data_IF_050562304607
#
_entry.id   IF_050562304607
#
_cell.length_a   1.000
_cell.length_b   1.000
_cell.length_c   1.000
_cell.angle_alpha   90.00
_cell.angle_beta   90.00
_cell.angle_gamma   90.00
#
_symmetry.space_group_name_H-M   'P 1'
#
loop_
_entity.id
_entity.type
_entity.pdbx_description
1 polymer ?
#
# COMPACT_ATOMS: atom_id res chain seq x y z
N UNK A 1 -32.90 -7.32 65.00
CA UNK A 1 -33.08 -7.41 63.54
C UNK A 1 -31.22 -7.04 63.96
N UNK A 2 -30.49 -7.61 63.41
CA UNK A 2 -28.97 -7.68 63.52
C UNK A 2 -28.33 -6.46 62.61
N UNK A 3 -28.03 -5.61 62.88
CA UNK A 3 -27.29 -4.57 62.09
C UNK A 3 -25.91 -4.70 61.79
N UNK A 4 -24.81 -4.73 61.07
CA UNK A 4 -24.00 -5.36 60.71
C UNK A 4 -22.91 -4.13 60.90
N UNK A 5 -21.88 -3.95 61.90
CA UNK A 5 -21.16 -2.77 61.75
C UNK A 5 -19.88 -2.82 60.76
N UNK A 6 -20.02 -1.90 59.48
CA UNK A 6 -18.94 -1.96 58.75
C UNK A 6 -17.66 -1.28 59.30
N UNK A 7 -16.61 -1.94 59.48
CA UNK A 7 -15.46 -1.41 59.61
C UNK A 7 -14.75 -0.93 58.84
N UNK A 8 -14.53 0.60 59.33
CA UNK A 8 -13.93 1.64 58.46
C UNK A 8 -12.72 1.60 57.28
N UNK A 9 -12.67 0.93 56.25
CA UNK A 9 -11.72 0.68 55.52
C UNK A 9 -10.20 1.99 55.18
N UNK A 10 -9.66 1.30 55.14
CA UNK A 10 -8.15 2.30 55.67
C UNK A 10 -8.17 3.26 54.14
N UNK A 11 -8.66 4.59 54.70
CA UNK A 11 -8.24 5.77 53.69
C UNK A 11 -7.00 5.64 52.80
N UNK A 12 -6.39 5.16 53.10
CA UNK A 12 -5.01 5.09 52.65
C UNK A 12 -5.42 3.67 51.04
N UNK A 13 -6.08 3.06 51.28
CA UNK A 13 -5.80 1.96 50.02
C UNK A 13 -6.85 2.36 49.22
N UNK A 14 -8.12 3.56 49.63
CA UNK A 14 -8.50 3.97 48.55
C UNK A 14 -7.73 4.94 47.63
N UNK A 15 -7.34 5.94 48.40
CA UNK A 15 -6.13 7.00 47.68
C UNK A 15 -4.97 6.35 46.64
N UNK A 16 -4.93 5.34 47.17
CA UNK A 16 -3.44 4.23 46.35
C UNK A 16 -4.84 3.93 44.93
N UNK A 17 -5.58 3.24 44.72
CA UNK A 17 -6.15 2.97 44.09
C UNK A 17 -6.95 3.92 43.28
N UNK A 18 -7.41 4.64 43.54
CA UNK A 18 -7.74 6.30 42.85
C UNK A 18 -5.95 6.95 41.70
N UNK A 19 -5.07 6.52 42.70
CA UNK A 19 -4.04 7.08 41.97
C UNK A 19 -3.73 6.05 40.62
N UNK A 20 -3.96 4.67 41.36
CA UNK A 20 -3.38 3.53 40.10
C UNK A 20 -4.63 3.68 38.97
N UNK A 21 -5.64 3.80 39.24
CA UNK A 21 -6.93 4.20 38.87
C UNK A 21 -6.44 5.82 37.44
N UNK A 22 -5.69 6.63 38.43
CA UNK A 22 -5.46 7.84 37.76
C UNK A 22 -4.48 7.35 36.33
N UNK A 23 -3.34 6.53 36.88
CA UNK A 23 -1.77 6.38 36.34
C UNK A 23 -3.03 5.68 35.21
N UNK A 24 -3.23 5.05 34.82
CA UNK A 24 -4.07 3.85 33.79
C UNK A 24 -4.96 5.02 32.62
N UNK A 25 -4.17 5.55 31.61
CA UNK A 25 -4.42 6.45 30.23
C UNK A 25 -4.95 7.46 30.22
N UNK A 26 -3.90 8.62 30.84
CA UNK A 26 -3.94 9.31 29.34
C UNK A 26 -2.74 9.28 28.60
N UNK A 27 -2.89 8.19 27.54
CA UNK A 27 -2.43 8.42 26.36
C UNK A 27 -1.82 9.63 26.12
N UNK A 28 -1.05 10.60 25.99
CA UNK A 28 -1.39 12.07 25.08
C UNK A 28 -0.87 11.15 23.42
N UNK A 29 -1.82 11.69 23.39
CA UNK A 29 -1.68 10.93 21.40
C UNK A 29 -0.98 12.00 20.77
N UNK A 30 0.28 12.08 20.35
CA UNK A 30 0.60 13.07 19.22
C UNK A 30 0.65 13.10 18.27
N UNK A 31 0.26 13.74 16.81
CA UNK A 31 0.01 13.52 15.65
C UNK A 31 0.38 14.95 15.33
N UNK A 32 1.67 13.99 13.97
CA UNK A 32 2.26 15.07 13.17
C UNK A 32 2.02 14.94 11.78
N UNK A 33 1.14 16.16 11.15
CA UNK A 33 1.74 16.42 9.42
C UNK A 33 2.48 16.90 8.54
N UNK A 34 3.19 16.35 8.50
CA UNK A 34 4.50 15.98 7.32
C UNK A 34 4.68 16.25 5.97
N UNK A 35 3.39 16.59 5.85
CA UNK A 35 2.81 17.05 4.28
C UNK A 35 3.77 18.24 3.29
N UNK A 36 4.48 19.06 4.42
CA UNK A 36 5.27 20.19 3.83
C UNK A 36 6.45 19.43 3.52
N UNK A 37 7.09 18.25 3.74
CA UNK A 37 8.56 17.66 3.64
C UNK A 37 8.14 16.82 2.15
N UNK A 38 6.87 16.79 1.58
CA UNK A 38 6.90 15.68 0.72
C UNK A 38 7.06 16.36 -1.13
N UNK A 39 7.95 16.05 -1.49
CA UNK A 39 8.36 16.26 -3.01
C UNK A 39 6.94 16.33 -3.85
N UNK A 40 5.99 15.44 -3.80
CA UNK A 40 5.00 15.56 -4.55
C UNK A 40 3.96 16.21 -4.18
N UNK A 41 2.70 17.37 -4.80
CA UNK A 41 2.36 18.36 -4.51
C UNK A 41 0.87 17.47 -3.97
N UNK A 42 0.51 16.34 -4.72
CA UNK A 42 -0.36 16.17 -4.21
C UNK A 42 -0.14 14.60 -3.41
N UNK A 43 0.79 14.38 -2.54
CA UNK A 43 1.23 13.37 -1.50
C UNK A 43 0.91 14.09 -0.68
N UNK A 44 0.20 13.23 0.99
CA UNK A 44 0.27 13.93 1.87
C UNK A 44 0.68 12.76 2.78
N UNK A 45 1.65 13.48 3.90
CA UNK A 45 2.22 12.24 4.75
C UNK A 45 2.16 12.45 6.14
N UNK A 46 1.30 11.27 6.53
CA UNK A 46 0.18 11.09 7.61
C UNK A 46 1.19 10.31 8.65
N UNK A 47 1.04 10.63 10.12
CA UNK A 47 2.33 9.96 11.24
C UNK A 47 1.05 10.57 12.42
N UNK A 48 1.13 8.93 12.91
CA UNK A 48 0.16 8.48 14.40
C UNK A 48 1.30 8.19 15.06
N UNK A 49 1.52 8.79 16.58
CA UNK A 49 2.22 8.64 17.49
C UNK A 49 1.54 8.14 18.56
N UNK A 50 2.09 7.51 19.40
CA UNK A 50 1.64 6.98 20.87
C UNK A 50 2.31 6.67 21.65
N UNK A 51 2.70 7.39 23.00
CA UNK A 51 3.70 7.59 23.57
C UNK A 51 5.23 7.90 23.41
N UNK A 52 4.92 9.07 22.29
CA UNK A 52 6.09 9.08 21.71
C UNK A 52 6.93 8.36 20.56
N UNK A 53 6.38 7.38 20.26
CA UNK A 53 6.86 5.95 19.27
C UNK A 53 5.44 6.14 18.28
N UNK A 54 6.28 6.17 16.58
CA UNK A 54 5.66 6.31 15.43
C UNK A 54 4.68 5.30 15.27
N UNK A 55 3.19 4.84 15.15
CA UNK A 55 2.43 3.93 15.20
C UNK A 55 2.04 3.08 14.12
N UNK A 56 1.68 4.14 13.66
CA UNK A 56 1.24 4.19 12.32
C UNK A 56 1.77 5.41 11.02
N UNK A 57 1.91 4.89 9.88
CA UNK A 57 2.21 6.25 8.90
C UNK A 57 1.68 6.07 7.89
N UNK A 58 1.27 6.69 6.68
CA UNK A 58 0.28 6.72 5.81
C UNK A 58 1.11 7.77 4.83
N UNK A 59 1.04 7.67 3.45
CA UNK A 59 1.19 8.04 2.77
C UNK A 59 0.95 8.07 1.41
N UNK A 60 -0.42 8.61 1.01
CA UNK A 60 -1.36 8.64 0.28
C UNK A 60 -1.72 9.80 -0.98
N UNK A 61 -2.31 10.10 -1.97
CA UNK A 61 -3.18 11.08 -2.69
C UNK A 61 -4.70 10.27 -2.96
N UNK A 62 -5.52 11.25 -2.07
CA UNK A 62 -6.54 10.99 -2.28
C UNK A 62 -7.67 11.65 -3.39
N UNK A 63 -8.75 11.31 -4.07
CA UNK A 63 -9.86 12.00 -4.26
C UNK A 63 -10.95 11.23 -4.24
N UNK A 64 -12.63 12.11 -4.80
CA UNK A 64 -13.21 11.65 -4.61
C UNK A 64 -14.95 11.54 -6.10
N UNK A 65 -15.18 11.42 -7.04
CA UNK A 65 -15.51 11.17 -7.90
C UNK A 65 -17.10 12.49 -8.32
N UNK A 66 -17.79 12.34 -7.13
CA UNK A 66 -18.91 12.72 -7.35
C UNK A 66 -19.22 14.41 -6.81
N UNK A 67 -18.13 14.59 -5.83
CA UNK A 67 -17.53 15.37 -5.92
C UNK A 67 -16.16 15.65 -6.65
N UNK A 68 -15.34 16.30 -7.29
CA UNK A 68 -13.68 16.33 -7.27
C UNK A 68 -13.55 16.86 -6.54
N UNK A 69 -12.98 16.04 -5.16
CA UNK A 69 -12.78 16.64 -3.67
C UNK A 69 -10.88 15.39 -3.84
N UNK A 70 -10.17 16.46 -4.28
CA UNK A 70 -8.49 16.54 -3.73
C UNK A 70 -8.44 16.40 -2.45
N UNK A 71 -7.85 15.14 -1.69
CA UNK A 71 -7.33 16.03 -0.03
C UNK A 71 -6.02 17.49 -0.38
N UNK A 72 -6.85 18.06 0.34
CA UNK A 72 -5.40 19.47 0.40
C UNK A 72 -4.76 19.32 1.60
N UNK A 73 -3.85 20.17 1.19
CA UNK A 73 -2.65 20.17 2.54
C UNK A 73 -2.89 20.58 3.19
N UNK A 74 -2.45 20.02 4.62
CA UNK A 74 -2.86 20.61 5.75
C UNK A 74 -4.33 20.06 6.03
N UNK A 75 -4.63 18.94 5.71
CA UNK A 75 -5.41 18.53 6.26
C UNK A 75 -5.33 17.84 7.61
N UNK A 76 -6.52 18.18 9.24
CA UNK A 76 -6.04 17.64 10.28
C UNK A 76 -5.93 16.44 10.25
N UNK A 77 -5.07 15.33 11.42
CA UNK A 77 -5.12 14.28 11.33
C UNK A 77 -5.29 13.74 12.70
N UNK A 78 -6.23 12.42 13.00
CA UNK A 78 -6.06 12.39 14.61
C UNK A 78 -6.09 10.68 13.87
N UNK A 79 -6.08 9.62 15.10
CA UNK A 79 -5.75 8.45 14.18
C UNK A 79 -5.99 7.68 16.14
N UNK A 80 -5.57 5.94 16.04
CA UNK A 80 -5.90 5.22 17.23
C UNK A 80 -4.51 4.34 16.55
N UNK A 81 -3.99 3.84 17.77
CA UNK A 81 -3.19 2.25 17.11
C UNK A 81 -3.44 1.70 18.34
N UNK A 82 -3.14 0.09 18.12
CA UNK A 82 -3.65 -1.09 18.85
C UNK A 82 -2.83 -2.05 18.29
N UNK A 83 -2.86 -3.22 19.04
CA UNK A 83 -2.14 -4.30 19.02
C UNK A 83 -2.73 -5.27 17.77
N UNK A 84 -3.75 -5.03 17.48
CA UNK A 84 -5.11 -5.45 16.62
C UNK A 84 -5.26 -4.64 15.26
N UNK A 85 -6.03 -3.62 16.32
CA UNK A 85 -6.89 -2.83 15.48
C UNK A 85 -5.83 -1.68 15.54
N UNK A 86 -6.00 -0.83 13.74
CA UNK A 86 -5.67 0.60 14.25
C UNK A 86 -6.22 1.93 13.22
N UNK A 87 -6.45 2.61 13.15
CA UNK A 87 -7.98 4.07 12.30
C UNK A 87 -6.55 5.30 12.65
N UNK A 88 -7.23 5.64 11.56
CA UNK A 88 -6.36 6.66 10.58
C UNK A 88 -8.03 7.58 10.49
N UNK A 89 -7.81 9.19 10.68
CA UNK A 89 -8.69 9.86 11.02
C UNK A 89 -8.01 11.03 9.90
N UNK A 90 -8.33 11.67 8.55
CA UNK A 90 -8.34 12.71 8.21
C UNK A 90 -9.21 13.46 7.74
N UNK A 91 -9.23 14.54 8.41
CA UNK A 91 -10.16 15.86 8.37
C UNK A 91 -9.88 17.01 7.50
N UNK A 92 -10.53 17.37 6.83
CA UNK A 92 -10.08 18.74 5.80
C UNK A 92 -11.56 19.66 6.26
N UNK A 93 -11.22 20.99 5.29
CA UNK A 93 -12.30 22.18 5.18
C UNK A 93 -13.08 22.02 6.53
N UNK A 94 -12.32 22.80 7.63
CA UNK A 94 -13.05 22.79 8.61
C UNK A 94 -14.17 21.89 9.82
N UNK A 95 -13.54 20.51 9.43
CA UNK A 95 -14.15 19.00 9.72
C UNK A 95 -15.69 18.90 8.91
N UNK A 96 -15.65 19.33 7.83
CA UNK A 96 -16.78 19.42 6.58
C UNK A 96 -16.64 17.73 6.39
N UNK A 97 -15.38 17.48 5.74
CA UNK A 97 -14.66 16.28 5.32
C UNK A 97 -14.06 15.13 6.26
N UNK A 98 -14.20 14.07 6.36
CA UNK A 98 -13.32 13.15 7.35
C UNK A 98 -13.40 11.91 6.69
N UNK A 99 -12.49 11.56 6.03
CA UNK A 99 -11.65 10.44 5.98
C UNK A 99 -11.48 9.55 6.84
N UNK A 100 -12.10 8.49 6.96
CA UNK A 100 -11.50 7.37 8.18
C UNK A 100 -11.02 5.86 7.36
N UNK A 101 -10.10 5.32 8.00
CA UNK A 101 -9.36 3.66 7.77
C UNK A 101 -9.15 2.99 8.77
N UNK A 102 -9.83 2.10 8.22
CA UNK A 102 -9.78 1.16 9.56
C UNK A 102 -8.83 -0.47 9.19
N UNK A 103 -7.61 -0.27 9.67
CA UNK A 103 -6.61 -1.06 10.05
C UNK A 103 -7.35 -2.21 10.84
N UNK A 104 -6.68 -4.02 10.41
CA UNK A 104 -7.11 -5.31 11.59
C UNK A 104 -6.11 -6.01 11.13
N UNK A 105 -5.14 -6.35 12.02
CA UNK A 105 -4.04 -7.66 11.84
C UNK A 105 -5.04 -9.18 12.62
N UNK A 106 -4.58 -9.64 11.96
CA UNK A 106 -5.35 -10.73 11.86
C UNK A 106 -4.22 -12.09 11.71
N UNK A 107 -4.19 -13.19 11.93
CA UNK A 107 -3.53 -14.46 11.91
C UNK A 107 -4.30 -15.36 10.78
N UNK A 108 -3.59 -15.46 9.27
CA UNK A 108 -4.05 -16.80 8.89
C UNK A 108 -3.62 -18.01 8.92
N UNK A 109 -4.06 -18.99 8.62
CA UNK A 109 -3.70 -20.18 9.00
C UNK A 109 -3.72 -21.09 7.64
N UNK A 110 -2.71 -20.81 6.71
CA UNK A 110 -2.35 -21.37 5.66
C UNK A 110 -2.00 -22.48 5.66
N UNK A 111 -3.24 -23.79 5.50
CA UNK A 111 -2.95 -25.21 5.17
C UNK A 111 -2.91 -25.57 3.97
N UNK A 112 -1.62 -26.11 3.44
CA UNK A 112 -1.73 -26.57 1.91
C UNK A 112 -1.07 -28.01 2.11
N UNK A 113 -0.50 -28.36 3.02
CA UNK A 113 0.35 -30.23 2.69
C UNK A 113 0.24 -30.45 4.69
N UNK A 114 -0.75 -30.64 4.81
CA UNK A 114 -0.65 -31.25 6.52
C UNK A 114 0.41 -30.02 7.72
N UNK A 115 1.09 -28.72 7.21
CA UNK A 115 1.54 -28.33 8.17
C UNK A 115 0.77 -27.27 8.14
N UNK A 116 0.45 -26.61 9.59
CA UNK A 116 -0.54 -24.80 9.44
C UNK A 116 0.33 -24.71 9.65
N UNK A 117 0.57 -23.19 8.85
CA UNK A 117 1.58 -22.43 8.92
C UNK A 117 0.70 -20.81 9.57
N UNK A 118 1.01 -20.66 10.56
CA UNK A 118 0.22 -19.10 10.90
C UNK A 118 0.93 -18.54 10.08
N UNK A 119 0.37 -17.25 9.66
CA UNK A 119 1.10 -16.40 9.30
C UNK A 119 0.10 -14.57 10.34
N UNK A 120 0.86 -13.74 9.92
CA UNK A 120 -0.02 -12.35 10.56
C UNK A 120 -0.12 -11.79 9.28
N UNK A 121 -1.11 -11.18 8.91
CA UNK A 121 -1.59 -10.24 8.20
C UNK A 121 -2.46 -9.10 8.86
N UNK A 122 -2.21 -8.01 7.72
CA UNK A 122 -2.72 -6.67 7.97
C UNK A 122 -4.06 -6.40 7.10
N UNK A 123 -4.32 -5.88 7.09
CA UNK A 123 -5.82 -5.03 5.97
C UNK A 123 -6.34 -4.25 6.12
N UNK A 124 -7.08 -3.06 5.05
CA UNK A 124 -7.98 -2.68 5.52
C UNK A 124 -9.24 -3.27 5.47
N UNK A 125 -9.76 -2.98 6.57
CA UNK A 125 -11.46 -4.15 7.20
C UNK A 125 -12.57 -3.24 6.55
N UNK A 126 -12.26 -1.36 6.82
CA UNK A 126 -13.19 -0.27 6.99
C UNK A 126 -13.01 1.01 6.12
N UNK A 127 -13.74 1.43 5.18
CA UNK A 127 -13.19 2.88 4.80
C UNK A 127 -14.80 3.79 4.78
N UNK A 128 -14.62 4.75 5.72
CA UNK A 128 -15.82 5.72 6.06
C UNK A 128 -15.36 6.90 5.45
N UNK A 129 -16.26 7.65 4.24
CA UNK A 129 -16.45 8.97 4.58
C UNK A 129 -17.33 9.87 5.32
N UNK A 130 -16.72 10.49 6.19
CA UNK A 130 -18.02 11.38 6.67
C UNK A 130 -18.05 12.97 5.63
N UNK A 131 -19.55 12.82 5.29
CA UNK A 131 -19.17 14.52 4.55
C UNK A 131 -20.15 15.51 4.84
N UNK A 132 -20.06 16.88 5.24
CA UNK A 132 -21.23 17.92 5.01
C UNK A 132 -21.86 18.41 4.15
N UNK A 133 -23.13 18.36 3.61
CA UNK A 133 -23.62 18.35 2.65
C UNK A 133 -24.27 20.10 2.43
N UNK A 134 -24.00 20.68 4.21
CA UNK A 134 -24.26 21.95 3.87
C UNK A 134 -23.11 22.79 3.86
N UNK A 135 -21.70 22.43 3.40
CA UNK A 135 -20.77 22.69 2.79
C UNK A 135 -21.13 23.64 1.01
N UNK A 136 -21.33 24.34 0.63
CA UNK A 136 -21.58 25.22 -0.12
C UNK A 136 -20.89 25.22 -1.58
N UNK A 137 -19.35 24.73 -0.64
CA UNK A 137 -18.42 24.73 -2.04
C UNK A 137 -18.74 23.79 -3.00
N UNK A 138 -19.18 22.95 -2.46
CA UNK A 138 -19.26 21.44 -3.68
C UNK A 138 -20.61 21.12 -3.40
N UNK A 139 -21.09 21.44 -2.86
CA UNK A 139 -23.03 21.38 -2.47
C UNK A 139 -23.74 22.25 -2.76
N UNK A 140 -24.57 22.88 -4.18
CA UNK A 140 -24.87 23.72 -4.81
C UNK A 140 -26.42 23.23 -4.21
N UNK A 141 -27.10 23.63 -3.62
CA UNK A 141 -28.85 23.73 -3.32
C UNK A 141 -29.33 21.94 -3.23
N UNK A 142 -28.06 21.34 -1.59
CA UNK A 142 -28.90 20.04 -1.41
C UNK A 142 -29.99 19.95 -0.81
N UNK A 143 -30.52 19.18 -1.31
CA UNK A 143 -31.85 18.68 -0.84
C UNK A 143 -32.17 18.48 0.61
N UNK A 144 -31.04 17.93 1.14
CA UNK A 144 -31.47 17.48 2.36
C UNK A 144 -29.40 17.88 2.73
N UNK A 145 -29.58 19.18 3.41
CA UNK A 145 -27.84 19.40 3.99
C UNK A 145 -27.89 19.03 5.49
N UNK A 146 -26.81 18.74 5.75
CA UNK A 146 -26.15 18.42 6.80
C UNK A 146 -25.21 17.16 6.89
N UNK A 147 -24.74 16.59 7.73
CA UNK A 147 -23.83 15.20 7.55
C UNK A 147 -24.29 14.14 7.04
N UNK A 148 -23.26 13.31 6.54
CA UNK A 148 -23.78 12.21 5.59
C UNK A 148 -22.74 11.26 6.18
N UNK A 149 -22.88 10.07 6.21
CA UNK A 149 -21.69 8.95 6.06
C UNK A 149 -21.92 8.12 5.03
N UNK A 150 -20.79 7.27 4.20
CA UNK A 150 -21.22 6.53 3.07
C UNK A 150 -19.51 5.70 3.91
N UNK A 151 -19.91 4.17 4.02
CA UNK A 151 -18.71 3.52 4.42
C UNK A 151 -19.15 2.40 3.69
N UNK A 152 -17.81 1.17 3.76
CA UNK A 152 -17.54 -0.29 3.07
C UNK A 152 -18.20 -0.87 3.86
N UNK A 153 -18.91 -1.85 2.93
CA UNK A 153 -19.29 -3.43 4.08
C UNK A 153 -18.49 -4.09 3.58
N UNK A 154 -17.73 -5.05 4.56
CA UNK A 154 -16.89 -5.91 4.71
C UNK A 154 -15.78 -5.95 3.52
N UNK A 155 -15.15 -5.04 3.63
CA UNK A 155 -13.63 -4.60 2.86
C UNK A 155 -12.49 -5.45 3.28
N UNK A 156 -12.26 -6.16 2.31
CA UNK A 156 -10.40 -6.72 2.76
C UNK A 156 -9.65 -6.30 1.49
N UNK A 157 -8.68 -5.11 1.40
CA UNK A 157 -8.15 -4.47 0.96
C UNK A 157 -7.03 -4.26 1.37
N UNK A 158 -5.52 -4.35 0.21
CA UNK A 158 -4.57 -3.67 1.01
C UNK A 158 -4.03 -4.95 2.15
N UNK A 159 -4.11 -6.05 1.54
CA UNK A 159 -3.81 -7.06 2.61
C UNK A 159 -2.46 -7.26 2.45
N UNK A 160 -1.56 -7.63 3.62
CA UNK A 160 -0.25 -7.29 3.98
C UNK A 160 0.27 -8.25 4.70
N UNK A 161 1.51 -8.62 4.75
CA UNK A 161 1.98 -9.39 5.77
C UNK A 161 2.76 -8.45 6.95
N UNK A 162 2.45 -9.11 8.31
CA UNK A 162 2.85 -8.48 9.11
C UNK A 162 4.19 -8.07 9.07
N UNK A 163 4.85 -6.52 9.10
CA UNK A 163 6.06 -6.26 9.96
C UNK A 163 6.57 -5.64 8.45
N UNK A 164 5.71 -5.49 7.30
CA UNK A 164 6.01 -4.53 6.08
C UNK A 164 4.95 -3.86 5.69
N UNK A 165 5.47 -2.59 4.74
CA UNK A 165 4.91 -1.52 4.46
C UNK A 165 4.22 -2.05 2.85
N UNK A 166 2.87 -1.81 2.90
CA UNK A 166 1.96 -1.56 1.80
C UNK A 166 2.85 -0.82 0.75
N UNK A 167 2.87 -1.11 -0.65
CA UNK A 167 3.64 -0.19 -1.43
C UNK A 167 2.32 0.16 -2.99
N UNK A 168 2.04 0.88 -3.55
CA UNK A 168 1.05 0.94 -5.09
C UNK A 168 1.08 1.83 -5.80
N UNK A 169 1.36 2.19 -6.87
CA UNK A 169 1.88 3.24 -7.35
C UNK A 169 0.18 3.38 -8.28
N UNK A 170 0.04 2.15 -9.07
CA UNK A 170 -1.76 2.41 -9.09
C UNK A 170 -2.74 2.56 -8.45
N UNK A 171 -3.49 3.27 -9.48
CA UNK A 171 -4.99 4.31 -8.11
C UNK A 171 -5.80 3.21 -7.81
N UNK A 172 -6.01 2.83 -6.66
CA UNK A 172 -7.19 1.90 -5.97
C UNK A 172 -8.29 2.70 -5.97
N UNK A 173 -9.39 1.97 -6.68
CA UNK A 173 -10.98 2.46 -6.26
C UNK A 173 -11.54 1.66 -5.33
N UNK A 174 -12.11 2.88 -4.51
CA UNK A 174 -13.23 1.81 -3.50
C UNK A 174 -14.64 2.51 -3.87
N UNK A 175 -15.95 1.99 -3.21
CA UNK A 175 -16.72 1.90 -3.35
C UNK A 175 -17.60 2.14 -1.81
N UNK A 176 -17.94 3.38 -1.74
CA UNK A 176 -18.59 3.04 -0.17
C UNK A 176 -20.05 3.47 -0.77
N UNK A 177 -21.02 3.13 -0.02
CA UNK A 177 -22.47 3.39 0.36
C UNK A 177 -22.84 4.18 1.64
N UNK A 178 -23.47 5.35 1.21
CA UNK A 178 -24.04 6.29 1.77
C UNK A 178 -25.21 5.41 2.59
N UNK A 179 -25.41 5.60 4.16
CA UNK A 179 -26.35 5.29 4.58
C UNK A 179 -27.32 5.17 4.52
N UNK A 180 -28.27 6.21 3.74
CA UNK A 180 -29.59 6.20 2.95
C UNK A 180 -29.85 4.97 1.45
N UNK A 181 -28.25 4.21 1.63
CA UNK A 181 -28.58 2.73 0.25
C UNK A 181 -28.52 3.77 -1.12
N UNK A 182 -28.75 4.91 -1.15
CA UNK A 182 -29.55 5.37 -2.48
C UNK A 182 -28.60 5.92 -3.14
N UNK A 183 -26.96 6.03 -2.35
CA UNK A 183 -26.36 6.76 -3.84
C UNK A 183 -24.76 6.01 -3.24
N UNK A 184 -23.77 5.62 -4.66
CA UNK A 184 -22.51 5.10 -4.21
C UNK A 184 -21.35 6.55 -4.34
N UNK A 185 -20.60 6.61 -3.42
CA UNK A 185 -19.88 7.20 -3.34
C UNK A 185 -18.40 6.48 -3.84
N UNK A 186 -17.79 6.66 -4.52
CA UNK A 186 -16.61 6.17 -5.12
C UNK A 186 -15.40 7.29 -4.99
N UNK A 187 -14.37 6.64 -3.91
CA UNK A 187 -12.86 7.06 -3.47
C UNK A 187 -12.12 6.27 -4.36
N UNK A 188 -10.88 7.24 -4.84
CA UNK A 188 -9.97 6.66 -5.87
C UNK A 188 -8.17 6.98 -4.80
N UNK A 189 -7.81 6.13 -4.59
CA UNK A 189 -6.26 6.41 -3.76
C UNK A 189 -5.04 6.08 -4.85
N UNK A 190 -4.00 7.06 -4.91
CA UNK A 190 -2.74 6.47 -5.68
C UNK A 190 -1.41 6.89 -4.96
N UNK A 191 -0.53 6.25 -5.41
CA UNK A 191 0.65 6.39 -4.47
C UNK A 191 0.40 6.12 -3.06
N UNK A 192 0.22 4.93 -2.88
CA UNK A 192 -0.29 4.63 -1.64
C UNK A 192 1.38 3.63 -1.01
N UNK A 193 1.93 4.09 0.01
CA UNK A 193 2.62 3.77 0.86
C UNK A 193 2.04 3.78 2.55
N UNK A 194 1.77 2.64 2.98
CA UNK A 194 0.99 2.46 4.72
C UNK A 194 1.77 1.41 5.64
N UNK A 195 1.78 1.68 6.76
CA UNK A 195 2.13 0.82 7.44
C UNK A 195 1.52 0.86 8.69
N UNK A 196 0.42 0.33 9.43
CA UNK A 196 -0.38 0.60 10.45
C UNK A 196 -0.12 -0.46 11.73
N UNK A 197 1.06 -1.34 11.39
CA UNK A 197 1.46 -2.15 12.88
C UNK A 197 3.14 -2.46 12.55
N UNK A 198 3.39 -2.86 13.33
CA UNK A 198 4.89 -3.16 13.78
C UNK A 198 5.75 -2.44 12.76
N UNK A 199 5.88 -0.93 12.98
CA UNK A 199 6.78 -0.15 12.59
C UNK A 199 8.22 -0.05 13.80
N UNK A 200 9.27 -0.73 13.63
CA UNK A 200 10.53 -0.17 14.20
C UNK A 200 11.31 0.44 14.53
N UNK A 201 11.03 1.75 13.80
CA UNK A 201 12.30 2.82 13.41
C UNK A 201 10.94 4.02 13.73
N UNK A 202 11.22 5.31 14.28
CA UNK A 202 10.09 6.12 14.11
C UNK A 202 10.56 6.61 12.34
N UNK A 203 9.66 7.23 11.94
CA UNK A 203 9.28 7.93 10.36
C UNK A 203 10.25 7.33 9.28
N UNK A 204 10.29 5.71 9.56
CA UNK A 204 10.98 5.08 8.55
C UNK A 204 9.96 3.39 8.56
N UNK A 205 9.35 3.48 6.90
CA UNK A 205 8.94 2.24 6.87
C UNK A 205 9.71 1.38 6.85
N UNK A 206 9.06 -0.11 7.07
CA UNK A 206 9.48 -1.70 7.05
C UNK A 206 9.63 -1.77 5.24
N UNK A 207 10.16 -3.10 5.11
CA UNK A 207 10.55 -3.45 3.90
C UNK A 207 8.73 -3.34 2.72
N UNK A 208 9.15 -3.34 1.79
CA UNK A 208 7.67 -3.13 1.20
C UNK A 208 7.63 -4.25 0.20
N UNK A 209 5.91 -4.31 0.36
CA UNK A 209 4.83 -5.38 -0.04
C UNK A 209 4.58 -4.39 -1.09
N UNK A 210 4.89 -4.50 -2.48
CA UNK A 210 4.08 -4.14 -3.62
C UNK A 210 2.57 -4.84 -4.13
N UNK A 211 1.62 -3.96 -4.31
CA UNK A 211 -0.02 -4.26 -4.96
C UNK A 211 0.57 -5.64 -6.13
N UNK A 212 -0.18 -6.20 -6.28
CA UNK A 212 -0.84 -7.40 -7.94
C UNK A 212 -1.00 -6.26 -9.06
N UNK A 213 -1.37 -5.02 -9.05
CA UNK A 213 -1.29 -4.03 -10.32
C UNK A 213 0.01 -3.69 -10.63
N UNK A 214 0.73 -2.98 -9.87
CA UNK A 214 2.02 -2.68 -10.12
C UNK A 214 3.10 -4.15 -10.75
N UNK A 215 3.12 -5.37 -10.03
CA UNK A 215 3.47 -6.36 -10.31
C UNK A 215 3.18 -6.76 -12.32
N UNK A 216 1.76 -6.66 -12.11
CA UNK A 216 1.59 -7.09 -13.99
C UNK A 216 2.03 -6.08 -14.66
N UNK A 217 2.05 -4.50 -14.85
CA UNK A 217 2.23 -3.82 -14.92
C UNK A 217 3.78 -3.89 -15.70
N UNK A 218 4.45 -3.92 -14.52
CA UNK A 218 6.08 -4.08 -14.34
C UNK A 218 6.25 -5.68 -15.27
N UNK A 219 5.47 -6.71 -15.37
CA UNK A 219 5.57 -7.83 -15.82
C UNK A 219 5.12 -7.44 -17.41
N UNK A 220 4.28 -6.89 -17.79
CA UNK A 220 3.78 -6.11 -19.23
C UNK A 220 4.77 -5.36 -20.23
N UNK A 221 5.57 -4.92 -19.13
CA UNK A 221 6.83 -4.36 -20.07
C UNK A 221 7.99 -5.08 -19.86
N UNK A 222 8.34 -5.91 -18.76
CA UNK A 222 9.21 -6.68 -18.94
C UNK A 222 9.74 -7.69 -20.24
N UNK A 223 8.63 -8.43 -20.02
CA UNK A 223 8.21 -9.85 -21.44
C UNK A 223 8.27 -9.32 -22.52
N UNK A 224 8.11 -8.18 -23.13
CA UNK A 224 8.56 -7.97 -24.27
C UNK A 224 9.94 -7.97 -24.29
N UNK A 225 10.76 -7.06 -23.50
CA UNK A 225 12.13 -6.71 -23.71
C UNK A 225 12.78 -8.35 -23.82
N UNK A 226 12.23 -9.05 -22.59
CA UNK A 226 12.92 -10.34 -22.30
C UNK A 226 12.66 -11.30 -23.47
N UNK A 227 11.45 -11.36 -24.49
CA UNK A 227 10.94 -11.98 -25.34
C UNK A 227 12.19 -11.51 -26.71
N UNK A 228 12.64 -10.36 -26.73
CA UNK A 228 13.08 -9.52 -27.73
C UNK A 228 14.85 -9.51 -27.46
N UNK A 229 15.18 -9.86 -26.27
CA UNK A 229 16.72 -10.46 -26.13
C UNK A 229 16.76 -12.12 -26.50
N UNK A 230 15.98 -12.93 -26.13
CA UNK A 230 16.11 -14.58 -26.67
C UNK A 230 16.51 -14.46 -28.04
N UNK A 231 14.56 -13.88 -28.74
CA UNK A 231 15.00 -13.75 -29.95
C UNK A 231 16.22 -13.35 -30.75
N UNK A 232 17.14 -12.04 -30.68
CA UNK A 232 18.10 -11.61 -30.65
C UNK A 232 19.12 -12.49 -30.10
N UNK A 233 19.15 -12.87 -29.46
CA UNK A 233 20.71 -13.98 -29.04
C UNK A 233 20.56 -15.47 -29.91
N UNK A 234 19.18 -15.89 -30.14
CA UNK A 234 19.14 -16.98 -31.04
C UNK A 234 19.77 -16.51 -32.44
N UNK A 235 19.12 -15.43 -33.38
CA UNK A 235 19.72 -14.69 -34.61
C UNK A 235 20.90 -14.79 -34.45
N UNK A 236 21.57 -14.27 -33.40
CA UNK A 236 23.32 -13.83 -33.76
C UNK A 236 24.05 -15.36 -33.46
N UNK A 237 23.71 -16.24 -32.91
CA UNK A 237 23.68 -17.66 -32.76
C UNK A 237 24.06 -17.96 -34.17
N UNK A 238 22.68 -18.33 -34.50
CA UNK A 238 22.71 -19.24 -36.18
C UNK A 238 23.16 -18.60 -37.44
N UNK A 239 23.45 -17.25 -36.85
CA UNK A 239 24.09 -16.36 -37.99
C UNK A 239 25.34 -16.57 -37.86
N UNK A 240 25.99 -16.99 -36.99
CA UNK A 240 27.88 -17.12 -36.46
C UNK A 240 27.80 -18.21 -36.31
N UNK A 241 26.70 -19.10 -36.18
CA UNK A 241 27.22 -20.69 -37.00
C UNK A 241 26.86 -20.82 -37.96
N UNK A 242 26.20 -20.63 -38.79
CA UNK A 242 26.17 -20.33 -40.31
C UNK A 242 27.18 -19.64 -41.19
N UNK A 243 27.69 -18.74 -40.16
CA UNK A 243 28.70 -18.57 -41.04
C UNK A 243 30.23 -18.76 -40.77
N UNK A 244 30.13 -19.72 -39.68
CA UNK A 244 31.11 -20.70 -39.35
C UNK A 244 31.52 -21.94 -40.29
N UNK A 245 29.68 -22.55 -40.60
CA UNK A 245 30.05 -23.40 -41.19
C UNK A 245 30.44 -23.16 -42.95
N UNK A 246 29.76 -22.16 -43.16
CA UNK A 246 29.97 -21.60 -44.31
C UNK A 246 31.47 -21.39 -45.58
N UNK A 247 32.34 -20.46 -43.90
CA UNK A 247 33.96 -20.79 -43.90
C UNK A 247 34.82 -22.02 -44.06
N UNK A 248 34.38 -23.19 -42.88
CA UNK A 248 34.65 -24.37 -43.26
C UNK A 248 34.71 -25.16 -44.36
N UNK A 249 33.38 -24.88 -45.11
CA UNK A 249 32.74 -25.72 -46.34
C UNK A 249 33.21 -25.13 -47.59
N UNK A 250 33.92 -23.70 -47.77
CA UNK A 250 33.92 -23.72 -48.84
C UNK A 250 35.70 -24.27 -49.21
N UNK A 251 35.09 -24.99 -50.71
CA UNK A 251 36.00 -25.46 -51.31
C UNK A 251 37.44 -24.86 -51.44
N UNK A 252 38.45 -25.38 -51.06
CA UNK A 252 40.21 -24.89 -51.89
C UNK A 252 40.54 -25.00 -52.56
N UNK A 253 40.67 -23.87 -53.50
CA UNK A 253 40.68 -22.97 -54.49
C UNK A 253 41.92 -24.55 -55.22
N UNK A 254 41.96 -24.57 -55.59
CA UNK A 254 43.31 -25.48 -55.92
C UNK A 254 44.18 -24.57 -57.01
N UNK A 255 45.30 -24.88 -56.24
CA UNK A 255 46.20 -24.35 -57.52
C UNK A 255 46.76 -24.50 -58.42
N UNK A 256 47.03 -24.14 -59.40
CA UNK A 256 47.27 -24.42 -60.91
C UNK A 256 48.59 -25.57 -61.16
N UNK A 257 48.00 -26.82 -61.07
CA UNK A 257 49.42 -27.67 -61.65
C UNK A 257 49.64 -27.32 -62.63
N UNK A 258 51.29 -27.22 -62.37
CA UNK A 258 52.38 -27.02 -63.40
C UNK A 258 52.23 -27.71 -64.71
N UNK A 259 52.36 -26.84 -65.98
CA UNK A 259 52.10 -27.36 -67.42
C UNK A 259 53.46 -27.37 -68.10
N UNK A 260 54.16 -28.64 -67.71
CA UNK A 260 55.75 -28.45 -67.89
C UNK A 260 55.83 -30.11 -68.21
N UNK A 261 55.32 -30.65 -68.85
CA UNK A 261 55.22 -32.12 -69.19
C UNK A 261 54.49 -32.63 -70.59
N UNK A 262 54.72 -32.01 -71.56
CA UNK A 262 54.22 -32.10 -72.98
C UNK A 262 55.22 -31.62 -74.21
N UNK A 263 56.53 -31.58 -73.81
CA UNK A 263 57.54 -31.46 -75.13
C UNK A 263 58.72 -32.59 -74.79
N UNK A 264 58.27 -33.90 -75.58
CA UNK A 264 58.98 -34.90 -76.36
C UNK A 264 57.97 -35.92 -76.45
N UNK A 265 57.51 -35.96 -77.24
CA UNK A 265 56.96 -36.97 -78.62
C UNK A 265 56.66 -36.70 -79.98
N UNK A 266 57.38 -36.45 -80.86
CA UNK A 266 57.79 -36.04 -81.98
C UNK A 266 58.74 -36.43 -82.44
N UNK A 267 59.44 -37.56 -82.81
CA UNK A 267 60.65 -38.55 -83.40
C UNK A 267 60.07 -39.81 -84.06
#
# INVERSE_FOLDING_TARGET
MELIRFRTLDSVGVFLCFLWLLSKVLSEQEVENLSGLSANPDKDIFVVRENGTTCLMAEFALITEQATLALPRGAEIEGKCGNTDAELYVSWMNNAYTFRIYFSKEKRTVGSDGKEKETEIWKINKVQLVYDTSESSHFINAYNPGKHTASTHRLSALVTPAGRSYVCTAQQTLTLLSSDHQKGITISMSDIQIQPFDIKSDFVFSEPYKCMTDQREQLEETLPLVLGLILGLIIVITVTIYHFHLKLTAPQSQLPRDRSLYKNIFL
#
